data_IF_251733716783
#
_entry.id   IF_251733716783
#
_cell.length_a   1.000
_cell.length_b   1.000
_cell.length_c   1.000
_cell.angle_alpha   90.00
_cell.angle_beta   90.00
_cell.angle_gamma   90.00
#
_symmetry.space_group_name_H-M   'P 1'
#
loop_
_entity.id
_entity.type
_entity.pdbx_description
1 polymer ?
#
# COMPACT_ATOMS: atom_id res chain seq x y z
N UNK A 1 9.13 16.64 -15.17
CA UNK A 1 9.62 15.70 -14.58
C UNK A 1 8.94 14.40 -15.45
N UNK A 2 9.04 13.57 -16.11
CA UNK A 2 8.33 12.32 -16.56
C UNK A 2 7.92 12.15 -15.09
N UNK A 3 6.69 12.02 -14.98
CA UNK A 3 5.85 11.15 -13.93
C UNK A 3 5.81 9.53 -14.29
N UNK A 4 6.12 8.75 -13.18
CA UNK A 4 5.91 7.31 -13.60
C UNK A 4 4.43 6.78 -13.96
N UNK A 5 4.48 6.33 -15.44
CA UNK A 5 2.70 5.65 -16.12
C UNK A 5 2.18 4.63 -14.96
N UNK A 6 1.27 4.73 -14.29
CA UNK A 6 0.82 3.59 -13.64
C UNK A 6 -0.55 3.14 -14.72
N UNK A 7 -0.51 1.59 -14.61
CA UNK A 7 -1.86 0.89 -15.06
C UNK A 7 -2.46 0.49 -13.49
N UNK A 8 -4.12 1.06 -13.69
CA UNK A 8 -4.54 0.84 -12.16
C UNK A 8 -5.70 -0.25 -12.96
N UNK A 9 -5.79 -1.65 -11.81
CA UNK A 9 -6.28 -2.51 -12.64
C UNK A 9 -7.44 -2.92 -11.14
N UNK A 10 -8.36 -2.79 -11.32
CA UNK A 10 -9.18 -2.81 -9.53
C UNK A 10 -10.12 -4.05 -10.05
N UNK A 11 -10.17 -5.39 -9.00
CA UNK A 11 -11.42 -6.03 -8.89
C UNK A 11 -12.27 -5.74 -8.49
N UNK A 12 -13.25 -5.38 -9.18
CA UNK A 12 -15.37 -5.06 -8.49
C UNK A 12 -15.56 -5.87 -7.67
N UNK A 13 -15.27 -7.34 -7.58
CA UNK A 13 -15.69 -8.29 -6.64
C UNK A 13 -15.16 -8.10 -5.31
N UNK A 14 -13.48 -7.30 -5.40
CA UNK A 14 -13.35 -7.56 -3.81
C UNK A 14 -12.51 -5.90 -3.33
N UNK A 15 -13.26 -4.88 -4.26
CA UNK A 15 -13.25 -3.91 -4.25
C UNK A 15 -14.43 -3.15 -3.57
N UNK A 16 -14.58 -2.15 -2.88
CA UNK A 16 -15.69 -0.95 -2.99
C UNK A 16 -15.50 0.75 -3.39
N UNK A 17 -16.94 1.09 -3.97
CA UNK A 17 -16.45 2.23 -4.91
C UNK A 17 -16.41 3.33 -3.65
N UNK A 18 -16.52 3.16 -2.53
CA UNK A 18 -16.23 4.29 -1.34
C UNK A 18 -14.62 4.37 -1.02
N UNK A 19 -13.35 3.44 -1.99
CA UNK A 19 -12.44 3.47 -1.37
C UNK A 19 -11.80 4.40 -2.85
N UNK A 20 -12.59 4.38 -3.93
CA UNK A 20 -11.57 4.50 -5.02
C UNK A 20 -11.33 5.97 -5.27
N UNK A 21 -11.75 7.18 -4.32
CA UNK A 21 -10.80 8.60 -4.92
C UNK A 21 -9.82 8.30 -3.53
N UNK A 22 -9.65 7.63 -2.62
CA UNK A 22 -8.57 7.78 -1.51
C UNK A 22 -7.67 6.79 -2.48
N UNK A 23 -8.15 5.81 -3.01
CA UNK A 23 -7.09 4.62 -3.98
C UNK A 23 -6.30 5.89 -4.94
N UNK A 24 -6.93 6.32 -6.00
CA UNK A 24 -6.61 7.41 -7.04
C UNK A 24 -5.59 8.48 -6.18
N UNK A 25 -6.04 8.94 -5.27
CA UNK A 25 -5.51 9.79 -4.36
C UNK A 25 -4.16 9.47 -4.12
N UNK A 26 -3.53 8.35 -3.21
CA UNK A 26 -2.85 7.45 -3.65
C UNK A 26 -1.78 7.25 -4.56
N UNK A 27 -2.55 6.47 -5.63
CA UNK A 27 -1.88 6.10 -6.69
C UNK A 27 -1.04 7.96 -7.42
N UNK A 28 -1.59 8.77 -7.10
CA UNK A 28 -1.22 10.18 -7.73
C UNK A 28 0.12 10.27 -6.56
N UNK A 29 0.55 9.98 -5.80
CA UNK A 29 1.06 9.88 -4.85
C UNK A 29 2.69 9.41 -5.83
N UNK A 30 2.69 8.23 -6.29
CA UNK A 30 3.87 7.30 -7.38
C UNK A 30 3.84 7.86 -8.57
N UNK A 31 2.98 7.94 -9.06
CA UNK A 31 2.68 8.42 -10.69
C UNK A 31 1.67 9.02 -11.15
N UNK A 32 1.36 8.74 -12.65
CA UNK A 32 0.02 9.07 -13.56
C UNK A 32 -1.17 8.08 -13.57
N UNK A 33 -1.99 7.44 -12.97
CA UNK A 33 -2.85 6.51 -13.89
C UNK A 33 -3.32 7.13 -14.92
N UNK A 34 -2.35 5.96 -15.91
CA UNK A 34 -2.89 6.18 -18.02
C UNK A 34 -3.95 5.26 -18.04
N UNK A 35 -4.03 4.26 -17.38
CA UNK A 35 -4.76 3.52 -17.47
C UNK A 35 -6.06 2.82 -16.01
N UNK A 36 -6.51 3.33 -16.09
CA UNK A 36 -7.54 3.02 -15.03
C UNK A 36 -9.12 1.90 -15.78
N UNK A 37 -8.93 0.30 -15.06
CA UNK A 37 -9.78 -0.67 -15.87
C UNK A 37 -10.00 -1.36 -14.22
N UNK A 38 -11.16 -1.56 -14.16
CA UNK A 38 -12.06 -2.47 -13.14
C UNK A 38 -13.04 -3.70 -13.87
N UNK A 39 -12.54 -4.68 -13.36
CA UNK A 39 -13.33 -5.91 -14.16
C UNK A 39 -14.57 -6.38 -13.16
N UNK A 40 -15.12 -6.62 -13.68
CA UNK A 40 -16.56 -7.52 -13.02
C UNK A 40 -17.43 -7.57 -13.83
N UNK A 41 -18.53 -8.91 -13.79
CA UNK A 41 -19.66 -8.89 -13.85
C UNK A 41 -20.34 -8.37 -13.59
N UNK A 42 -20.90 -6.89 -14.62
CA UNK A 42 -21.90 -5.94 -14.53
C UNK A 42 -23.22 -6.14 -14.59
N UNK A 43 -23.51 -7.27 -14.95
CA UNK A 43 -25.22 -7.98 -14.96
C UNK A 43 -25.46 -8.24 -13.37
N UNK A 44 -24.74 -8.20 -12.68
CA UNK A 44 -24.54 -8.52 -11.28
C UNK A 44 -25.17 -7.14 -10.07
N UNK A 45 -26.73 -7.03 -9.54
CA UNK A 45 -26.73 -6.37 -9.02
C UNK A 45 -25.97 -5.44 -7.98
N UNK A 46 -24.96 -6.36 -7.06
CA UNK A 46 -24.04 -5.87 -5.90
C UNK A 46 -23.58 -4.99 -6.95
N UNK A 47 -23.34 -4.88 -7.89
CA UNK A 47 -22.05 -4.06 -8.17
C UNK A 47 -22.75 -2.60 -9.16
N UNK A 48 -23.93 -2.62 -9.00
CA UNK A 48 -24.83 -1.73 -9.17
C UNK A 48 -23.89 0.03 -9.00
N UNK A 49 -23.99 0.01 -7.53
CA UNK A 49 -23.10 1.11 -6.71
C UNK A 49 -22.34 1.49 -7.10
N UNK A 50 -21.45 0.88 -8.71
CA UNK A 50 -20.09 1.52 -9.04
C UNK A 50 -20.09 2.48 -9.87
N UNK A 51 -21.46 2.50 -10.91
CA UNK A 51 -21.29 3.33 -11.67
C UNK A 51 -21.39 4.76 -11.92
N UNK A 52 -21.62 5.60 -10.89
CA UNK A 52 -21.37 7.04 -10.75
C UNK A 52 -19.78 7.40 -10.69
N UNK A 53 -18.96 6.05 -9.69
CA UNK A 53 -17.52 6.17 -9.50
C UNK A 53 -17.00 6.14 -10.70
N UNK A 54 -17.09 5.13 -11.45
CA UNK A 54 -16.71 5.11 -12.91
C UNK A 54 -16.15 6.34 -13.50
N UNK A 55 -17.99 6.80 -13.63
CA UNK A 55 -18.17 7.86 -14.23
C UNK A 55 -17.33 9.08 -14.31
N UNK A 56 -17.59 9.12 -12.86
CA UNK A 56 -16.60 10.55 -11.95
C UNK A 56 -15.15 10.48 -12.16
N UNK A 57 -14.58 9.48 -12.68
CA UNK A 57 -13.18 9.03 -12.00
C UNK A 57 -12.80 8.35 -13.60
N UNK A 58 -13.89 8.24 -14.67
CA UNK A 58 -12.92 7.98 -16.08
C UNK A 58 -12.54 6.14 -16.02
N UNK A 59 -12.77 5.62 -14.80
CA UNK A 59 -12.60 4.57 -15.05
C UNK A 59 -13.20 3.15 -15.89
N UNK A 60 -12.56 3.00 -16.95
CA UNK A 60 -13.11 1.63 -18.17
C UNK A 60 -13.53 0.37 -17.21
N UNK A 61 -15.08 0.52 -17.87
CA UNK A 61 -15.76 -1.03 -17.35
C UNK A 61 -14.97 -2.23 -18.41
N UNK A 62 -14.66 -3.05 -17.37
CA UNK A 62 -14.61 -4.64 -18.60
C UNK A 62 -15.33 -5.39 -17.90
N UNK A 63 -15.81 -5.88 -19.12
CA UNK A 63 -17.16 -7.08 -18.41
C UNK A 63 -16.92 -8.28 -18.98
N UNK A 64 -16.99 -9.41 -17.83
CA UNK A 64 -16.63 -10.55 -17.28
C UNK A 64 -17.75 -11.69 -17.09
N UNK A 65 -18.15 -12.52 -17.72
CA UNK A 65 -19.60 -12.96 -17.61
C UNK A 65 -19.09 -14.04 -16.97
N UNK A 66 -19.73 -14.48 -15.74
CA UNK A 66 -19.25 -15.94 -14.82
C UNK A 66 -20.07 -17.05 -15.69
N UNK A 67 -19.21 -17.66 -16.27
CA UNK A 67 -19.28 -19.29 -16.66
C UNK A 67 -19.99 -20.02 -16.00
N UNK A 68 -19.77 -20.09 -14.79
CA UNK A 68 -19.80 -20.47 -13.24
C UNK A 68 -19.71 -20.21 -12.19
N UNK A 69 -20.67 -20.74 -11.38
CA UNK A 69 -20.96 -19.85 -9.78
C UNK A 69 -19.01 -20.38 -9.01
N UNK A 70 -18.50 -19.83 -8.39
CA UNK A 70 -17.60 -19.53 -8.08
C UNK A 70 -16.00 -19.42 -8.59
N UNK A 71 -15.84 -19.44 -10.04
CA UNK A 71 -14.92 -19.85 -10.54
C UNK A 71 -14.10 -18.23 -10.71
N UNK A 72 -13.23 -18.17 -11.18
CA UNK A 72 -11.87 -17.14 -10.99
C UNK A 72 -12.15 -16.25 -12.59
N UNK A 73 -13.25 -16.35 -13.19
CA UNK A 73 -13.27 -15.50 -14.40
C UNK A 73 -13.08 -13.53 -15.00
N UNK A 74 -13.52 -13.27 -13.59
CA UNK A 74 -12.66 -11.97 -13.54
C UNK A 74 -11.51 -11.86 -12.96
N UNK A 75 -10.62 -12.38 -12.74
CA UNK A 75 -9.27 -12.75 -12.22
C UNK A 75 -8.28 -12.98 -13.34
N UNK A 76 -8.79 -14.18 -13.77
CA UNK A 76 -8.49 -14.51 -15.61
C UNK A 76 -8.63 -13.10 -16.24
N UNK A 77 -10.17 -12.66 -16.35
CA UNK A 77 -9.25 -11.07 -17.81
C UNK A 77 -8.76 -10.38 -16.96
N UNK A 78 -8.61 -10.45 -16.20
CA UNK A 78 -7.80 -8.77 -15.31
C UNK A 78 -6.24 -9.32 -15.26
N UNK A 79 -6.00 -10.50 -15.04
CA UNK A 79 -4.47 -11.12 -15.67
C UNK A 79 -4.28 -11.27 -17.12
N UNK A 80 -4.91 -11.51 -17.70
CA UNK A 80 -4.74 -11.38 -19.25
C UNK A 80 -4.63 -10.03 -19.77
N UNK A 81 -4.95 -9.08 -19.29
CA UNK A 81 -4.84 -7.69 -19.67
C UNK A 81 -4.26 -7.05 -19.17
N UNK A 82 -3.28 -7.70 -17.65
CA UNK A 82 -2.36 -6.62 -17.02
C UNK A 82 -1.13 -7.66 -17.91
N UNK A 83 -1.53 -8.71 -18.43
CA UNK A 83 -0.35 -9.37 -19.39
C UNK A 83 0.11 -8.45 -20.43
N UNK A 84 -1.29 -8.28 -21.16
CA UNK A 84 -0.92 -7.06 -22.12
C UNK A 84 -0.85 -5.94 -22.04
N UNK A 85 -1.16 -5.25 -21.12
CA UNK A 85 -0.11 -4.20 -20.56
C UNK A 85 1.02 -4.03 -20.30
N UNK A 86 1.32 -5.27 -19.63
CA UNK A 86 2.93 -5.70 -19.36
C UNK A 86 3.76 -5.42 -20.36
N UNK A 87 3.51 -6.49 -21.58
CA UNK A 87 4.11 -6.46 -22.55
C UNK A 87 3.82 -5.32 -23.68
N UNK A 88 3.18 -4.20 -23.44
CA UNK A 88 3.12 -3.41 -24.45
C UNK A 88 4.23 -2.40 -24.02
N UNK A 89 4.68 -3.22 -23.11
CA UNK A 89 6.17 -1.94 -22.33
C UNK A 89 5.58 -0.20 -22.08
N UNK A 90 4.70 0.20 -22.20
CA UNK A 90 3.95 1.22 -21.94
C UNK A 90 3.69 2.04 -20.46
N UNK A 91 4.23 1.20 -19.04
CA UNK A 91 4.38 1.20 -17.68
C UNK A 91 5.34 1.09 -17.30
N UNK A 92 5.67 2.28 -16.26
CA UNK A 92 6.94 1.88 -15.17
C UNK A 92 5.94 1.02 -13.92
N UNK A 93 4.60 0.68 -13.97
CA UNK A 93 3.99 0.74 -13.00
C UNK A 93 2.70 -0.09 -12.68
N UNK A 94 2.14 -1.03 -11.71
CA UNK A 94 1.52 -1.33 -12.03
C UNK A 94 0.31 -1.42 -10.29
N UNK A 95 -1.09 -1.35 -10.56
CA UNK A 95 -1.62 -1.02 -9.10
C UNK A 95 -2.68 -2.36 -9.17
N UNK A 96 -2.70 -3.07 -8.20
CA UNK A 96 -3.69 -4.34 -8.13
C UNK A 96 -4.51 -3.86 -7.24
N UNK A 97 -5.18 -3.69 -7.12
CA UNK A 97 -6.13 -3.26 -6.19
C UNK A 97 -7.71 -4.75 -6.24
N UNK A 98 -7.03 -5.61 -5.16
CA UNK A 98 -7.88 -7.08 -4.59
C UNK A 98 -6.99 -7.12 -3.64
N UNK A 99 -7.90 -8.30 -2.57
CA UNK A 99 -7.71 -8.90 -1.68
C UNK A 99 -7.30 -10.61 -1.82
N UNK A 100 -7.62 -11.09 -3.22
CA UNK A 100 -7.40 -12.31 -3.52
C UNK A 100 -5.74 -12.85 -3.60
N UNK A 101 -5.22 -13.69 -2.86
CA UNK A 101 -3.98 -14.04 -3.10
C UNK A 101 -3.85 -14.86 -4.57
N UNK A 102 -4.81 -15.07 -5.46
CA UNK A 102 -4.53 -15.43 -6.63
C UNK A 102 -3.86 -14.65 -7.62
N UNK A 103 -3.80 -13.22 -6.97
CA UNK A 103 -3.22 -12.37 -7.69
C UNK A 103 -1.20 -12.26 -7.75
N UNK A 104 -1.08 -13.22 -6.50
CA UNK A 104 0.55 -13.14 -6.02
C UNK A 104 1.33 -13.65 -7.22
N UNK A 105 0.88 -14.68 -8.22
CA UNK A 105 2.35 -14.78 -9.19
C UNK A 105 1.62 -13.41 -10.09
N UNK A 106 0.80 -12.90 -10.67
CA UNK A 106 0.80 -11.81 -11.69
C UNK A 106 1.85 -10.46 -10.89
N UNK A 107 1.24 -10.38 -9.90
CA UNK A 107 2.60 -9.32 -8.69
C UNK A 107 3.95 -10.13 -9.27
N UNK A 108 4.33 -11.20 -8.59
CA UNK A 108 5.85 -11.60 -9.04
C UNK A 108 6.33 -11.56 -10.58
N UNK A 109 5.36 -11.85 -11.58
CA UNK A 109 5.95 -11.44 -12.98
C UNK A 109 5.97 -10.29 -13.50
N UNK A 110 5.15 -9.31 -13.05
CA UNK A 110 5.16 -8.01 -13.21
C UNK A 110 6.60 -7.39 -13.12
N UNK A 111 7.34 -7.83 -11.54
CA UNK A 111 8.09 -7.13 -11.01
C UNK A 111 9.56 -8.21 -11.72
N UNK A 112 9.64 -9.57 -11.98
CA UNK A 112 10.61 -9.93 -13.12
C UNK A 112 10.48 -9.82 -14.17
N UNK A 113 9.84 -8.48 -14.78
CA UNK A 113 9.56 -7.77 -15.35
C UNK A 113 10.24 -6.33 -15.66
N UNK A 114 10.92 -5.90 -14.42
CA UNK A 114 11.46 -4.63 -14.19
C UNK A 114 10.65 -3.60 -13.37
N UNK A 115 8.79 -3.75 -13.63
CA UNK A 115 7.66 -2.99 -13.07
C UNK A 115 7.92 -2.84 -12.07
N UNK A 116 7.37 -1.86 -11.48
CA UNK A 116 6.61 -1.74 -9.78
C UNK A 116 5.50 -2.00 -9.79
N UNK A 117 5.16 -3.01 -8.72
CA UNK A 117 3.90 -3.53 -8.29
C UNK A 117 3.39 -2.87 -7.08
N UNK A 118 2.27 -2.11 -7.16
CA UNK A 118 1.46 -1.44 -6.09
C UNK A 118 0.37 -2.59 -5.77
N UNK A 119 -0.07 -2.95 -4.95
CA UNK A 119 -0.90 -3.81 -3.96
C UNK A 119 -1.68 -3.07 -3.42
N UNK A 120 -3.03 -2.95 -3.53
CA UNK A 120 -3.97 -2.43 -2.34
C UNK A 120 -5.19 -3.79 -2.68
N UNK A 121 -5.63 -3.58 -1.23
CA UNK A 121 -6.13 -4.56 -0.36
C UNK A 121 -6.57 -4.29 1.26
N UNK A 122 -7.38 -5.12 1.61
CA UNK A 122 -8.01 -5.05 2.94
C UNK A 122 -7.27 -5.77 3.81
N UNK A 123 -7.17 -5.85 4.84
CA UNK A 123 -6.17 -6.65 5.78
C UNK A 123 -5.85 -7.87 6.11
N UNK A 124 -6.65 -8.09 6.01
CA UNK A 124 -7.28 -9.77 5.66
C UNK A 124 -6.44 -10.54 4.75
N UNK A 125 -5.89 -9.55 3.85
CA UNK A 125 -5.14 -9.47 2.15
C UNK A 125 -4.13 -10.79 2.94
N UNK A 126 -3.66 -11.85 2.22
CA UNK A 126 -2.97 -12.92 2.20
C UNK A 126 -1.77 -12.96 2.24
N UNK A 127 -0.70 -13.18 3.23
CA UNK A 127 0.86 -12.48 3.05
C UNK A 127 1.72 -12.86 1.97
N UNK A 128 1.63 -14.11 1.35
CA UNK A 128 2.08 -14.07 -0.17
C UNK A 128 2.12 -13.28 -0.78
N UNK A 129 0.42 -12.66 -1.13
CA UNK A 129 0.35 -10.81 -1.96
C UNK A 129 0.82 -10.13 -2.42
N UNK A 130 1.10 -9.85 -0.54
CA UNK A 130 1.48 -8.52 -0.01
C UNK A 130 3.13 -8.63 -0.30
N UNK A 131 3.72 -9.70 -0.28
CA UNK A 131 5.02 -9.61 -0.04
C UNK A 131 5.61 -9.84 -1.64
N UNK A 132 4.56 -10.30 -2.24
CA UNK A 132 4.85 -10.19 -4.29
C UNK A 132 4.94 -9.32 -4.55
N UNK A 133 4.36 -8.18 -3.93
CA UNK A 133 4.06 -6.57 -4.19
C UNK A 133 5.86 -5.33 -3.69
N UNK A 134 5.77 -4.35 -4.58
CA UNK A 134 7.17 -3.66 -3.62
C UNK A 134 6.28 -2.94 -2.68
N UNK A 135 5.30 -2.68 -2.62
CA UNK A 135 4.20 -2.13 -1.64
C UNK A 135 2.88 -1.93 -1.52
N UNK A 136 2.35 -2.60 -0.56
CA UNK A 136 0.75 -2.84 -0.56
C UNK A 136 0.42 -1.85 0.51
N UNK A 137 -0.87 -1.68 0.02
CA UNK A 137 -1.75 -0.09 0.53
C UNK A 137 -2.58 -0.94 1.18
N UNK A 138 -3.23 -0.99 2.52
CA UNK A 138 -4.43 -1.15 3.15
C UNK A 138 -5.36 -0.51 2.59
N UNK A 139 -6.26 -0.68 1.92
CA UNK A 139 -7.57 0.32 1.75
C UNK A 139 -8.84 0.65 3.17
N UNK A 140 -8.24 0.40 3.86
CA UNK A 140 -8.77 1.32 5.50
C UNK A 140 -7.86 2.45 5.48
N UNK A 141 -6.83 2.57 5.32
CA UNK A 141 -5.96 3.87 5.34
C UNK A 141 -6.19 4.69 4.31
N UNK A 142 -7.21 4.35 3.46
CA UNK A 142 -7.72 4.90 2.20
C UNK A 142 -9.21 6.12 2.35
N UNK A 143 -9.44 5.70 3.24
CA UNK A 143 -11.28 5.48 3.29
C UNK A 143 -11.35 6.47 4.32
N UNK A 144 -9.90 7.60 4.82
CA UNK A 144 -9.95 8.86 5.59
C UNK A 144 -10.22 10.42 5.04
N UNK A 145 -10.25 10.18 3.38
CA UNK A 145 -10.54 11.46 2.44
C UNK A 145 -12.04 11.02 2.12
N UNK A 146 -13.07 11.55 3.04
CA UNK A 146 -14.74 12.47 2.36
C UNK A 146 -15.66 11.11 2.48
N UNK A 147 -16.04 11.37 3.37
CA UNK A 147 -17.95 11.26 3.65
C UNK A 147 -17.41 9.56 3.55
N UNK A 148 -16.83 8.75 3.81
CA UNK A 148 -17.36 7.29 4.34
C UNK A 148 -17.45 7.07 5.78
N UNK A 149 -18.81 7.53 6.16
CA UNK A 149 -18.65 7.64 8.14
C UNK A 149 -18.94 5.83 8.26
N UNK A 150 -18.80 5.03 7.39
CA UNK A 150 -18.75 3.34 7.79
C UNK A 150 -17.53 2.69 8.11
N UNK A 151 -16.43 3.71 7.35
CA UNK A 151 -15.25 2.55 7.72
C UNK A 151 -14.31 3.60 8.51
N UNK A 152 -14.08 3.64 10.00
CA UNK A 152 -12.99 4.01 10.64
C UNK A 152 -12.37 3.81 10.36
N UNK A 153 -11.54 4.70 10.01
CA UNK A 153 -9.58 5.06 9.68
C UNK A 153 -9.07 4.60 10.65
N UNK A 154 -7.81 3.67 10.86
CA UNK A 154 -7.59 3.19 11.95
C UNK A 154 -7.30 4.27 13.03
N UNK A 155 -7.56 3.21 14.31
CA UNK A 155 -7.66 4.24 15.46
C UNK A 155 -6.03 4.17 16.20
N UNK A 156 -6.05 5.40 16.43
CA UNK A 156 -4.58 5.43 17.26
C UNK A 156 -3.89 4.85 18.07
N UNK A 157 -3.18 3.50 17.74
CA UNK A 157 -2.68 2.99 18.72
C UNK A 157 -2.19 3.54 19.98
N UNK A 158 -2.33 2.83 21.15
CA UNK A 158 -1.81 3.11 22.27
C UNK A 158 -0.32 2.87 22.59
N UNK A 159 0.86 3.43 23.16
CA UNK A 159 1.99 2.87 23.72
C UNK A 159 2.22 1.20 24.08
N UNK A 160 1.06 0.86 24.93
CA UNK A 160 1.04 -0.30 25.51
C UNK A 160 0.62 -1.67 24.45
N UNK A 161 -0.45 -1.46 23.18
CA UNK A 161 -0.58 -1.86 21.98
C UNK A 161 0.63 -1.72 21.29
N UNK A 162 1.46 -0.56 20.64
CA UNK A 162 2.87 -0.88 20.07
C UNK A 162 3.89 -1.86 20.67
N UNK A 163 3.87 -1.42 21.79
CA UNK A 163 4.57 -2.19 22.97
C UNK A 163 4.62 -3.86 22.80
N UNK A 164 3.23 -4.07 22.31
CA UNK A 164 3.19 -5.52 22.72
C UNK A 164 2.94 -6.31 21.22
N UNK A 165 3.60 -5.35 20.07
CA UNK A 165 3.74 -6.22 18.78
C UNK A 165 5.22 -6.18 18.30
N UNK A 166 5.10 -7.61 18.73
CA UNK A 166 6.58 -7.69 18.52
C UNK A 166 7.24 -7.57 17.24
N UNK A 167 6.21 -7.87 15.95
CA UNK A 167 6.89 -7.69 14.34
C UNK A 167 7.39 -6.47 14.55
N UNK A 168 6.33 -5.56 14.64
CA UNK A 168 6.59 -4.15 14.52
C UNK A 168 8.02 -3.73 15.16
N UNK A 169 7.90 -3.92 16.65
CA UNK A 169 9.42 -3.79 17.09
C UNK A 169 10.72 -4.41 16.57
N UNK A 170 10.50 -5.20 16.22
CA UNK A 170 11.66 -5.97 15.20
C UNK A 170 11.80 -5.58 14.20
N UNK A 171 10.88 -5.17 13.42
CA UNK A 171 11.28 -4.40 11.95
C UNK A 171 11.73 -3.38 12.58
N UNK A 172 11.28 -2.46 13.42
CA UNK A 172 11.91 -1.55 13.61
C UNK A 172 13.30 -1.04 13.79
N UNK A 173 13.46 -2.32 15.32
CA UNK A 173 14.94 -1.80 15.61
C UNK A 173 16.13 -2.63 14.65
N UNK A 174 15.80 -3.75 13.95
CA UNK A 174 16.15 -4.05 13.04
C UNK A 174 17.32 -3.44 12.49
N UNK A 175 15.95 -1.88 11.61
CA UNK A 175 15.91 -1.40 10.50
C UNK A 175 16.51 -0.02 11.14
N UNK A 176 16.70 0.40 12.06
CA UNK A 176 17.69 1.22 13.01
C UNK A 176 19.02 0.58 13.31
N UNK A 177 18.85 -0.45 13.67
CA UNK A 177 20.77 -1.24 13.54
C UNK A 177 21.30 -0.80 12.18
N UNK A 178 20.28 -1.46 11.19
CA UNK A 178 21.20 -1.29 9.75
C UNK A 178 21.15 0.22 9.00
N UNK A 179 20.21 1.20 9.70
CA UNK A 179 20.64 2.66 9.40
C UNK A 179 21.32 3.29 10.32
N UNK A 180 21.84 2.79 11.46
CA UNK A 180 23.06 2.92 12.13
C UNK A 180 24.31 3.59 11.59
N UNK A 181 24.79 4.64 12.62
CA UNK A 181 26.42 4.89 12.46
C UNK A 181 27.01 4.16 13.53
N UNK A 182 27.48 3.44 13.30
CA UNK A 182 28.33 2.41 13.93
C UNK A 182 28.78 3.33 15.64
N UNK A 183 29.75 4.92 15.68
CA UNK A 183 30.63 5.60 16.43
C UNK A 183 29.22 6.38 17.22
N UNK A 184 28.08 6.56 16.76
CA UNK A 184 26.96 7.14 17.44
C UNK A 184 25.75 6.73 17.64
N UNK A 185 25.50 5.84 17.44
CA UNK A 185 23.99 4.65 17.50
C UNK A 185 23.37 5.44 17.12
N UNK A 186 23.24 6.30 16.50
CA UNK A 186 21.73 7.14 15.77
C UNK A 186 22.05 6.69 14.00
N UNK A 187 20.27 6.57 14.23
CA UNK A 187 20.27 6.42 12.50
C UNK A 187 19.39 7.81 12.11
N UNK A 188 19.44 7.93 11.01
CA UNK A 188 18.40 9.02 10.10
C UNK A 188 16.89 8.80 10.20
N UNK A 189 16.16 8.82 10.62
CA UNK A 189 15.02 8.44 10.34
C UNK A 189 14.63 7.94 8.68
N UNK A 190 14.63 9.32 8.18
CA UNK A 190 14.70 9.10 6.38
C UNK A 190 15.33 7.78 5.85
N UNK A 191 16.21 7.24 6.71
CA UNK A 191 17.23 6.03 6.39
C UNK A 191 16.20 4.70 6.53
N UNK A 192 15.86 4.81 7.93
CA UNK A 192 14.96 3.87 8.47
C UNK A 192 13.89 3.45 8.28
N UNK A 193 13.28 4.60 7.57
CA UNK A 193 11.96 4.55 7.14
C UNK A 193 12.15 3.63 5.33
N UNK A 194 13.13 3.79 4.43
CA UNK A 194 13.71 3.66 3.15
C UNK A 194 13.81 1.86 3.52
N UNK A 195 15.01 1.85 4.75
CA UNK A 195 15.11 0.38 4.93
C UNK A 195 13.55 -0.68 5.49
N UNK A 196 12.74 0.13 6.35
CA UNK A 196 11.49 -0.51 6.61
C UNK A 196 10.29 -1.01 5.66
N UNK A 197 10.29 -0.13 4.38
CA UNK A 197 9.78 -0.22 3.22
C UNK A 197 10.18 -1.04 2.18
N UNK A 198 11.62 -1.01 2.04
CA UNK A 198 12.34 -2.65 1.56
C UNK A 198 12.07 -3.63 2.59
N UNK A 199 12.01 -3.52 3.20
CA UNK A 199 12.14 -5.05 4.06
C UNK A 199 10.56 -5.47 4.36
N UNK A 200 9.28 -4.95 4.09
CA UNK A 200 8.32 -4.82 4.65
C UNK A 200 7.35 -4.41 3.60
N UNK A 201 6.97 -4.72 2.15
CA UNK A 201 6.14 -3.74 1.73
C UNK A 201 4.70 -3.10 2.45
N UNK A 202 4.28 -3.75 3.41
CA UNK A 202 3.49 -4.22 3.59
C UNK A 202 3.08 -2.62 5.02
N UNK A 203 4.50 -2.47 5.55
CA UNK A 203 4.20 -1.34 6.17
C UNK A 203 3.78 -0.18 6.26
N UNK A 204 2.90 0.47 6.89
CA UNK A 204 2.30 2.27 6.92
C UNK A 204 2.37 2.78 8.22
N UNK A 205 2.81 3.85 8.35
CA UNK A 205 2.50 4.34 9.81
C UNK A 205 0.82 4.72 10.10
N UNK A 206 0.24 4.77 9.08
CA UNK A 206 -1.55 4.83 9.10
C UNK A 206 -2.15 3.56 9.64
N UNK A 207 -1.40 2.42 9.47
CA UNK A 207 -2.06 1.13 10.08
C UNK A 207 -2.07 1.29 11.48
N UNK A 208 -1.51 2.08 12.28
CA UNK A 208 -1.26 2.49 13.27
C UNK A 208 -1.88 3.24 13.92
N UNK A 209 -2.50 3.98 13.27
CA UNK A 209 -2.92 5.69 13.49
C UNK A 209 -1.93 6.83 13.71
N UNK A 210 -0.97 6.65 12.92
CA UNK A 210 0.08 7.42 13.06
C UNK A 210 0.23 7.86 11.43
N UNK A 211 -0.09 9.55 11.04
CA UNK A 211 0.13 9.76 10.00
C UNK A 211 1.37 10.02 9.51
N UNK A 212 2.96 9.93 10.50
CA UNK A 212 4.10 9.97 10.04
C UNK A 212 4.91 9.15 10.96
N UNK A 213 5.95 8.28 10.29
CA UNK A 213 6.60 7.35 10.89
C UNK A 213 7.47 7.96 12.23
N UNK A 214 7.74 9.02 12.24
CA UNK A 214 8.39 10.10 13.33
C UNK A 214 7.19 9.96 14.24
N UNK A 215 5.72 9.86 14.15
CA UNK A 215 4.81 10.28 15.30
C UNK A 215 4.78 8.79 15.61
N UNK A 216 4.62 7.58 14.56
CA UNK A 216 4.66 5.82 15.59
C UNK A 216 5.86 5.80 16.15
N UNK A 217 7.22 6.36 16.12
CA UNK A 217 8.27 5.84 16.38
C UNK A 217 8.36 6.98 18.53
N UNK A 218 7.73 8.24 18.21
CA UNK A 218 7.31 8.85 19.40
C UNK A 218 6.53 7.59 20.15
N UNK A 219 5.35 7.64 19.75
CA UNK A 219 4.39 7.17 20.25
C UNK A 219 4.74 5.87 21.20
N UNK A 220 5.61 4.91 20.31
CA UNK A 220 6.08 3.53 20.97
C UNK A 220 6.72 3.84 22.48
N UNK A 221 7.36 4.96 22.27
CA UNK A 221 8.17 5.53 23.79
C UNK A 221 9.54 5.14 24.12
N UNK A 222 9.96 3.68 23.26
CA UNK A 222 11.42 2.81 23.57
C UNK A 222 12.37 3.35 22.88
N UNK A 223 12.19 4.47 22.33
CA UNK A 223 12.95 5.01 20.79
C UNK A 223 13.31 6.69 21.41
N UNK A 224 14.77 7.29 21.31
CA UNK A 224 15.31 8.22 21.80
C UNK A 224 15.45 9.08 20.18
N UNK A 225 14.58 10.34 20.01
CA UNK A 225 14.91 11.22 18.71
C UNK A 225 15.34 12.18 19.11
N UNK A 226 16.10 12.82 18.14
CA UNK A 226 17.03 14.19 17.77
C UNK A 226 16.70 15.25 16.64
N UNK A 227 16.21 16.32 16.69
CA UNK A 227 16.17 16.92 15.88
C UNK A 227 17.54 17.88 15.49
N UNK A 228 18.50 17.16 14.39
CA UNK A 228 19.50 18.03 14.23
C UNK A 228 19.15 18.62 12.74
N UNK A 229 19.95 20.01 12.77
CA UNK A 229 19.92 21.28 11.50
C UNK A 229 21.44 20.62 11.01
N UNK A 230 21.43 20.54 9.70
CA UNK A 230 22.34 20.36 8.66
C UNK A 230 22.11 20.64 7.44
N UNK A 231 23.18 22.00 7.24
CA UNK A 231 22.71 22.80 6.42
C UNK A 231 21.57 23.47 6.28
N UNK A 232 20.99 23.46 5.29
CA UNK A 232 19.41 24.49 5.50
C UNK A 232 18.33 23.32 6.24
N UNK A 233 18.32 21.94 6.18
CA UNK A 233 17.80 20.93 6.52
C UNK A 233 17.50 20.69 8.24
N UNK A 234 16.67 20.26 8.55
CA UNK A 234 15.93 19.67 9.64
C UNK A 234 15.87 17.80 9.36
N UNK A 235 16.46 17.59 9.89
CA UNK A 235 16.53 15.96 9.89
C UNK A 235 16.23 15.63 11.53
N UNK A 236 15.31 14.43 11.67
CA UNK A 236 15.25 13.57 12.53
C UNK A 236 16.53 12.47 12.86
N UNK A 237 16.65 12.03 13.70
CA UNK A 237 17.65 11.07 13.47
C UNK A 237 16.68 10.32 14.91
N UNK A 238 16.94 8.87 15.27
CA UNK A 238 16.50 7.97 16.66
C UNK A 238 17.45 6.91 16.66
N UNK A 239 17.30 6.24 17.66
CA UNK A 239 17.97 5.26 18.45
C UNK A 239 17.33 4.52 19.46
N UNK A 240 17.89 3.44 19.95
CA UNK A 240 16.65 2.48 21.08
C UNK A 240 17.17 3.26 22.13
N UNK A 241 16.19 3.51 23.10
CA UNK A 241 16.25 4.20 24.46
C UNK A 241 17.10 3.24 25.13
N UNK A 242 18.30 3.67 25.55
CA UNK A 242 19.15 2.92 26.79
C UNK A 242 18.11 2.67 28.25
N UNK A 243 17.82 1.23 27.71
CA UNK A 243 17.29 0.44 29.38
C UNK A 243 18.02 1.10 30.37
N UNK A 244 17.88 2.26 31.46
CA UNK A 244 18.07 2.50 32.26
C UNK A 244 17.82 1.31 33.57
N UNK A 245 18.38 0.87 33.78
CA UNK A 245 18.41 -0.03 35.02
C UNK A 245 17.66 -0.08 35.98
#
# INVERSE_FOLDING_TARGET
MAHDKLAVLIDADNARPAIVEGLLAEVAKYGTAHVKRIYGDWTKPDLNGWKEVLLRHSIQPIQQFRYTVGKNATDSAMIIDAMDLLYAERFDGFCIVSSDSDFTRLASRIRESGRIVYGFGEKKTPEPFRTACDKFIYTEVLAGTAEAETEAAPKQRSAKELRGDTRLLNLLRNAIEAASDDDTGWAQLARVGQIVSKQSPDFDSRNYGYAKLSGLIKGIGLFETEERQIGNGKHLYVRPRDSKK
#
